data_IF_935013633966
#
_entry.id   IF_935013633966
#
_cell.length_a   1.000
_cell.length_b   1.000
_cell.length_c   1.000
_cell.angle_alpha   90.00
_cell.angle_beta   90.00
_cell.angle_gamma   90.00
#
_symmetry.space_group_name_H-M   'P 1'
#
loop_
_entity.id
_entity.type
_entity.pdbx_description
1 polymer ?
#
# COMPACT_ATOMS: atom_id res chain seq x y z
N UNK A 1 -40.80 -60.88 3.39
CA UNK A 1 -39.70 -60.57 3.39
C UNK A 1 -39.69 -59.11 3.24
N UNK A 2 -38.47 -58.45 4.08
CA UNK A 2 -37.71 -56.76 3.97
C UNK A 2 -38.92 -56.57 4.28
N UNK A 3 -39.36 -55.55 5.66
CA UNK A 3 -37.80 -55.34 6.70
C UNK A 3 -36.82 -53.99 5.62
N UNK A 4 -38.01 -52.71 6.77
CA UNK A 4 -36.81 -51.40 6.96
C UNK A 4 -37.03 -49.91 6.86
N UNK A 5 -37.64 -49.15 6.88
CA UNK A 5 -37.07 -48.05 8.02
C UNK A 5 -35.69 -47.54 6.59
N UNK A 6 -35.64 -46.16 6.94
CA UNK A 6 -35.62 -44.92 7.87
C UNK A 6 -35.30 -43.81 7.04
N UNK A 7 -36.30 -42.59 7.10
CA UNK A 7 -35.38 -41.08 7.19
C UNK A 7 -33.87 -40.86 6.13
N UNK A 8 -34.06 -39.98 5.40
CA UNK A 8 -33.40 -38.69 5.99
C UNK A 8 -33.71 -37.53 4.68
N UNK A 9 -33.85 -36.31 5.59
CA UNK A 9 -34.07 -34.75 5.71
C UNK A 9 -33.42 -34.40 3.82
N UNK A 10 -33.60 -33.82 3.23
CA UNK A 10 -33.08 -32.69 2.09
C UNK A 10 -32.81 -31.98 3.10
N UNK A 11 -31.54 -31.83 3.97
CA UNK A 11 -30.47 -30.99 3.87
C UNK A 11 -29.41 -30.86 3.57
N UNK A 12 -29.01 -29.59 3.03
CA UNK A 12 -27.30 -29.11 2.64
C UNK A 12 -27.65 -28.87 1.29
N UNK A 13 -28.60 -27.85 0.28
CA UNK A 13 -27.65 -26.99 -0.21
C UNK A 13 -28.30 -25.98 -0.33
N UNK A 14 -27.66 -25.79 1.19
CA UNK A 14 -27.00 -24.12 1.17
C UNK A 14 -26.29 -23.81 0.27
N UNK A 15 -26.61 -23.02 -0.79
CA UNK A 15 -25.48 -22.09 -1.69
C UNK A 15 -24.50 -21.29 -0.32
N UNK A 16 -24.12 -21.99 0.00
CA UNK A 16 -22.67 -21.41 1.03
C UNK A 16 -22.04 -19.95 -0.44
N UNK A 17 -22.62 -19.01 -0.32
CA UNK A 17 -22.18 -17.79 -1.20
C UNK A 17 -20.53 -17.97 -0.35
N UNK A 18 -19.55 -17.74 -1.00
CA UNK A 18 -18.55 -17.82 -0.60
C UNK A 18 -17.97 -16.50 0.09
N UNK A 19 -18.38 -16.91 1.20
CA UNK A 19 -17.94 -15.33 2.46
C UNK A 19 -16.86 -15.32 1.92
N UNK A 20 -16.93 -13.70 0.64
CA UNK A 20 -15.73 -12.71 0.47
C UNK A 20 -15.08 -13.09 1.74
N UNK A 21 -14.13 -12.82 1.84
CA UNK A 21 -12.91 -12.21 2.73
C UNK A 21 -12.01 -10.98 2.25
N UNK A 22 -11.48 -10.43 3.51
CA UNK A 22 -11.37 -8.81 3.42
C UNK A 22 -10.41 -9.13 1.81
N UNK A 23 -9.51 -9.81 1.74
CA UNK A 23 -8.44 -9.24 1.16
C UNK A 23 -9.20 -9.47 -0.97
N UNK A 24 -10.53 -9.83 -1.07
CA UNK A 24 -11.30 -9.90 -2.21
C UNK A 24 -11.48 -8.87 -2.70
N UNK A 25 -11.45 -8.14 -1.51
CA UNK A 25 -11.78 -6.39 -2.03
C UNK A 25 -10.61 -5.55 -2.33
N UNK A 26 -9.40 -6.19 -2.32
CA UNK A 26 -8.17 -5.65 -2.23
C UNK A 26 -7.87 -5.22 -3.67
N UNK A 27 -7.60 -4.08 -4.17
CA UNK A 27 -7.17 -3.55 -5.65
C UNK A 27 -5.91 -2.90 -5.77
N UNK A 28 -5.60 -3.27 -7.10
CA UNK A 28 -3.85 -2.90 -7.61
C UNK A 28 -4.69 -0.68 -7.53
N UNK A 29 -6.01 -0.88 -7.43
CA UNK A 29 -6.04 0.94 -7.41
C UNK A 29 -5.76 1.43 -6.43
N UNK A 30 -5.83 1.04 -4.59
CA UNK A 30 -5.59 1.23 -3.24
C UNK A 30 -3.97 1.40 -3.77
N UNK A 31 -3.10 0.50 -3.84
CA UNK A 31 -1.85 0.92 -4.11
C UNK A 31 -1.40 1.94 -5.04
N UNK A 32 -1.91 1.85 -6.30
CA UNK A 32 -1.67 2.75 -7.52
C UNK A 32 -2.13 4.58 -6.26
N UNK A 33 -2.68 4.54 -5.83
CA UNK A 33 -3.67 6.19 -4.77
C UNK A 33 -2.34 5.97 -3.87
N UNK A 34 -1.92 5.19 -3.73
CA UNK A 34 -1.02 5.49 -2.11
C UNK A 34 -0.09 5.96 -3.17
N UNK A 35 0.64 5.07 -4.13
CA UNK A 35 2.04 5.26 -4.95
C UNK A 35 2.04 6.99 -5.30
N UNK A 36 0.64 7.31 -5.94
CA UNK A 36 0.72 8.72 -6.53
C UNK A 36 0.72 9.78 -5.94
N UNK A 37 -0.09 9.25 -4.25
CA UNK A 37 0.16 10.43 -3.30
C UNK A 37 1.55 10.59 -2.60
N UNK A 38 2.25 9.50 -2.12
CA UNK A 38 3.59 9.29 -1.67
C UNK A 38 4.79 9.82 -2.80
N UNK A 39 4.54 9.63 -3.79
CA UNK A 39 5.49 10.15 -4.79
C UNK A 39 5.35 10.93 -5.46
N UNK A 40 4.13 12.07 -5.43
CA UNK A 40 3.87 13.54 -5.78
C UNK A 40 3.69 14.67 -4.96
N UNK A 41 5.20 15.24 -5.13
CA UNK A 41 5.20 16.68 -4.16
C UNK A 41 6.19 17.19 -4.76
N UNK A 42 6.09 18.71 -4.14
CA UNK A 42 6.35 20.15 -4.93
C UNK A 42 7.78 19.89 -3.65
N UNK A 43 7.48 20.39 -2.92
CA UNK A 43 8.90 19.61 -1.96
C UNK A 43 8.43 18.68 -0.70
N UNK A 44 9.60 17.93 -0.48
CA UNK A 44 9.74 16.71 0.53
C UNK A 44 9.19 16.64 1.53
N UNK A 45 8.29 16.09 1.55
CA UNK A 45 7.37 15.62 3.21
C UNK A 45 5.61 16.78 2.93
N UNK A 46 6.12 17.55 2.11
CA UNK A 46 4.27 18.60 1.57
C UNK A 46 3.47 17.62 1.28
N UNK A 47 3.57 16.21 1.31
CA UNK A 47 2.23 15.87 0.07
C UNK A 47 1.96 15.00 1.54
N UNK A 48 2.35 14.97 2.74
CA UNK A 48 1.82 13.58 4.04
C UNK A 48 0.15 14.24 3.60
N UNK A 49 -0.33 14.84 3.59
CA UNK A 49 -1.74 15.30 4.06
C UNK A 49 -2.88 13.89 2.74
N UNK A 50 -2.07 14.20 1.65
CA UNK A 50 -2.68 13.61 0.53
C UNK A 50 -2.58 11.77 0.64
N UNK A 51 -1.61 11.55 1.61
CA UNK A 51 -1.92 10.17 1.96
C UNK A 51 -1.61 9.52 3.59
N UNK A 52 -2.24 10.53 4.17
CA UNK A 52 -1.91 10.00 5.91
C UNK A 52 -3.71 9.03 6.07
N UNK A 53 -4.52 8.89 4.86
CA UNK A 53 -5.89 8.68 5.66
C UNK A 53 -5.56 6.99 4.72
N UNK A 54 -4.23 6.64 3.99
CA UNK A 54 -4.18 5.12 3.61
C UNK A 54 -3.35 4.54 4.56
N UNK A 55 -3.03 5.30 5.27
CA UNK A 55 -2.17 4.69 6.74
C UNK A 55 -2.66 4.49 7.67
N UNK A 56 -2.14 3.30 8.25
CA UNK A 56 -2.40 3.04 9.97
C UNK A 56 -2.31 4.10 10.73
N UNK A 57 -2.87 3.87 12.19
CA UNK A 57 -2.40 4.77 13.44
C UNK A 57 -0.65 4.65 13.68
N UNK A 58 -0.45 3.96 13.33
CA UNK A 58 0.64 3.57 13.72
C UNK A 58 2.28 4.03 12.44
N UNK A 59 1.31 3.37 11.44
CA UNK A 59 2.25 4.18 10.19
C UNK A 59 2.43 5.68 10.32
N UNK A 60 1.06 6.50 10.53
CA UNK A 60 0.87 7.73 10.89
C UNK A 60 1.90 8.27 11.97
N UNK A 61 1.82 8.22 12.48
CA UNK A 61 2.99 8.32 13.78
C UNK A 61 4.85 8.38 13.15
N UNK A 62 4.72 6.69 12.94
CA UNK A 62 6.57 6.56 12.02
C UNK A 62 6.42 7.60 10.80
N UNK A 63 5.84 7.87 10.30
CA UNK A 63 6.17 9.17 9.28
C UNK A 63 5.79 10.50 9.96
N UNK A 64 5.08 10.82 10.77
CA UNK A 64 5.76 11.79 11.30
C UNK A 64 6.81 11.94 12.03
N UNK A 65 7.06 11.05 12.67
CA UNK A 65 8.55 10.58 13.33
C UNK A 65 9.53 11.25 12.37
N UNK A 66 9.65 10.51 11.14
CA UNK A 66 10.27 10.24 10.30
C UNK A 66 10.54 11.48 9.09
N UNK A 67 9.32 12.59 8.94
CA UNK A 67 9.46 14.00 9.07
C UNK A 67 9.70 14.97 9.75
N UNK A 68 9.63 14.29 11.19
CA UNK A 68 10.54 15.64 11.68
C UNK A 68 11.68 15.03 11.17
N UNK A 69 12.47 14.13 11.91
CA UNK A 69 13.80 13.79 11.34
C UNK A 69 14.14 14.34 10.47
N UNK A 70 13.44 14.09 9.15
CA UNK A 70 14.13 15.25 7.76
C UNK A 70 14.07 16.48 8.31
N UNK A 71 13.79 16.83 9.13
CA UNK A 71 13.35 19.11 8.99
C UNK A 71 15.32 19.38 9.76
N UNK A 72 15.67 18.14 10.39
CA UNK A 72 17.45 18.48 10.27
C UNK A 72 18.49 18.19 9.55
N UNK A 73 17.64 17.52 8.60
CA UNK A 73 18.65 17.06 7.13
C UNK A 73 18.26 17.47 6.35
N UNK A 74 19.33 18.15 5.38
CA UNK A 74 19.13 18.90 3.79
C UNK A 74 18.38 17.84 3.05
N UNK A 75 17.34 17.88 2.41
CA UNK A 75 17.60 16.98 1.25
C UNK A 75 17.56 17.53 0.09
N UNK A 76 18.74 17.16 -0.65
CA UNK A 76 18.57 17.77 -2.20
C UNK A 76 17.60 17.26 -2.96
N UNK A 77 16.26 17.16 -2.90
CA UNK A 77 15.38 16.67 -3.72
C UNK A 77 14.06 17.67 -3.64
N UNK A 78 14.09 18.31 -5.22
CA UNK A 78 12.79 19.11 -5.55
C UNK A 78 11.66 18.62 -5.59
N UNK A 79 10.64 19.18 -6.66
CA UNK A 79 9.79 18.46 -7.39
C UNK A 79 10.06 17.00 -7.47
N UNK A 80 8.98 16.18 -6.60
CA UNK A 80 9.16 14.81 -7.33
C UNK A 80 7.68 14.67 -8.16
N UNK A 81 7.27 14.06 -9.29
CA UNK A 81 6.24 13.24 -9.76
C UNK A 81 6.11 11.93 -10.23
N UNK A 82 4.98 11.04 -9.53
CA UNK A 82 4.99 9.74 -10.07
C UNK A 82 4.53 9.82 -12.18
N UNK A 83 5.20 8.58 -12.44
CA UNK A 83 5.07 8.43 -13.57
C UNK A 83 4.24 7.26 -14.01
N UNK A 84 4.71 6.24 -13.24
CA UNK A 84 4.34 4.47 -13.48
C UNK A 84 4.64 3.68 -12.42
N UNK A 85 4.04 2.51 -12.39
CA UNK A 85 4.68 1.82 -11.25
C UNK A 85 4.23 0.09 -11.97
N UNK A 86 4.59 -0.47 -11.50
CA UNK A 86 4.76 -1.99 -11.89
C UNK A 86 4.51 -2.66 -10.13
N UNK A 87 3.43 -3.25 -10.10
CA UNK A 87 3.53 -3.87 -8.58
C UNK A 87 3.07 -5.30 -8.48
N UNK A 88 3.75 -6.06 -7.31
CA UNK A 88 3.77 -7.39 -7.15
C UNK A 88 2.83 -7.70 -6.25
N UNK A 89 1.74 -8.18 -6.19
CA UNK A 89 0.55 -8.64 -4.99
C UNK A 89 1.52 -9.74 -4.61
N UNK A 90 0.98 -10.19 -3.20
CA UNK A 90 1.08 -11.53 -2.34
C UNK A 90 0.54 -10.94 -1.27
N UNK A 91 -0.68 -11.92 -1.29
CA UNK A 91 -1.43 -12.20 -0.29
C UNK A 91 -0.92 -13.23 0.80
N UNK A 92 -0.78 -12.68 1.94
CA UNK A 92 0.09 -13.04 3.31
C UNK A 92 -1.16 -13.96 3.91
N UNK A 93 -2.44 -13.55 4.05
CA UNK A 93 -3.39 -14.41 4.94
C UNK A 93 -4.79 -13.45 4.55
N UNK A 94 -5.76 -14.26 4.86
CA UNK A 94 -7.33 -13.22 5.07
C UNK A 94 -6.97 -12.05 5.15
N UNK A 95 -5.75 -11.31 6.09
CA UNK A 95 -6.19 -10.34 6.65
C UNK A 95 -4.88 -9.36 6.27
N UNK A 96 -3.79 -9.92 5.74
CA UNK A 96 -2.36 -9.24 4.97
C UNK A 96 -2.17 -9.65 3.91
N UNK A 97 -1.34 -8.18 3.06
CA UNK A 97 -0.98 -8.15 1.64
C UNK A 97 0.28 -7.39 2.04
N UNK A 98 1.11 -7.89 0.94
CA UNK A 98 2.99 -7.44 1.03
C UNK A 98 2.32 -7.62 -0.84
N UNK A 99 2.81 -5.93 -0.70
CA UNK A 99 3.18 -5.43 -2.36
C UNK A 99 4.42 -5.25 -2.41
N UNK A 100 5.50 -5.45 -3.53
CA UNK A 100 6.71 -4.90 -4.06
C UNK A 100 6.08 -4.15 -5.08
N UNK A 101 6.51 -2.98 -4.81
CA UNK A 101 6.06 -1.17 -6.15
C UNK A 101 7.44 -1.56 -6.24
N UNK A 102 7.45 -1.58 -7.87
CA UNK A 102 8.68 -0.79 -8.89
C UNK A 102 8.44 0.55 -9.12
N UNK A 103 8.47 1.43 -8.85
CA UNK A 103 7.95 3.10 -8.88
C UNK A 103 8.96 3.85 -10.03
N UNK A 104 8.72 4.36 -11.48
CA UNK A 104 9.07 5.16 -12.09
C UNK A 104 8.67 6.37 -12.06
N UNK A 105 9.33 7.80 -11.26
CA UNK A 105 9.20 9.05 -10.90
C UNK A 105 10.48 9.66 -11.39
N UNK A 106 10.16 11.04 -11.59
CA UNK A 106 10.78 12.14 -11.92
C UNK A 106 11.10 12.28 -10.78
N UNK A 107 12.34 13.58 -10.77
CA UNK A 107 12.63 14.36 -9.85
C UNK A 107 13.78 14.82 -9.89
N UNK A 108 13.69 16.35 -9.40
CA UNK A 108 14.24 17.34 -9.33
C UNK A 108 15.61 16.66 -8.22
N UNK A 109 16.97 16.92 -8.92
CA UNK A 109 17.93 17.33 -7.79
C UNK A 109 18.31 18.62 -7.99
N UNK A 110 18.17 18.94 -6.63
CA UNK A 110 18.62 20.43 -6.51
C UNK A 110 20.47 20.19 -6.12
N UNK A 111 21.25 20.38 -6.94
CA UNK A 111 22.93 20.71 -6.35
C UNK A 111 22.86 22.60 -6.37
N UNK A 112 24.04 22.75 -5.83
CA UNK A 112 24.76 24.19 -5.50
C UNK A 112 24.64 25.27 -6.95
N UNK A 113 24.48 24.29 -7.94
CA UNK A 113 24.53 25.57 -9.37
C UNK A 113 23.61 25.03 -10.12
N UNK A 114 22.97 24.03 -10.15
CA UNK A 114 21.88 23.56 -11.30
C UNK A 114 20.39 22.91 -10.80
N UNK A 115 19.28 23.24 -11.11
CA UNK A 115 18.33 22.00 -10.95
C UNK A 115 18.07 21.38 -12.18
N UNK A 116 18.40 19.98 -11.78
CA UNK A 116 18.51 18.98 -12.83
C UNK A 116 17.39 17.92 -12.74
N UNK A 117 16.08 17.65 -13.43
CA UNK A 117 15.54 16.94 -13.65
C UNK A 117 15.75 15.24 -14.00
N UNK A 118 15.82 14.65 -13.49
CA UNK A 118 15.82 13.14 -13.90
C UNK A 118 14.82 11.78 -13.60
N UNK A 119 14.76 11.24 -14.41
CA UNK A 119 14.08 9.72 -14.33
C UNK A 119 14.25 8.71 -13.44
N UNK A 120 13.96 8.37 -11.99
CA UNK A 120 14.54 7.18 -11.74
C UNK A 120 13.64 6.01 -11.28
N UNK A 121 14.28 5.24 -11.29
CA UNK A 121 13.19 3.97 -10.60
C UNK A 121 13.60 3.95 -8.99
N UNK A 122 12.82 3.47 -8.59
CA UNK A 122 12.79 2.98 -6.88
C UNK A 122 12.01 1.63 -6.58
N UNK A 123 12.12 0.70 -5.67
CA UNK A 123 11.77 -0.41 -4.97
C UNK A 123 11.04 -0.12 -4.00
N UNK A 124 9.92 -0.06 -3.57
CA UNK A 124 8.77 0.07 -2.51
C UNK A 124 8.26 -0.77 -1.73
N UNK A 125 8.49 -1.77 -0.40
CA UNK A 125 7.48 -2.56 -0.04
C UNK A 125 6.53 -2.32 0.72
N UNK A 126 5.41 -2.20 0.83
CA UNK A 126 4.17 -2.07 1.29
C UNK A 126 3.81 -2.97 1.81
N UNK A 127 3.23 -3.04 3.29
CA UNK A 127 2.49 -4.04 4.42
C UNK A 127 1.33 -3.40 4.61
N UNK A 128 0.30 -4.26 3.96
CA UNK A 128 -1.27 -4.03 4.68
C UNK A 128 -1.35 -4.57 5.12
N UNK A 129 -2.67 -4.31 5.89
CA UNK A 129 -3.51 -4.86 7.29
C UNK A 129 -4.67 -4.20 7.44
N UNK A 130 -5.94 -5.32 7.41
CA UNK A 130 -7.32 -4.93 7.36
C UNK A 130 -7.04 -4.18 8.76
N UNK A 131 -8.10 -3.03 8.33
CA UNK A 131 -8.60 -2.52 10.20
C UNK A 131 -10.10 -2.37 9.81
N UNK A 132 -10.67 -3.40 10.56
CA UNK A 132 -12.02 -3.85 11.17
C UNK A 132 -13.53 -2.61 11.06
N UNK A 133 -12.41 -1.39 11.94
CA UNK A 133 -12.97 -0.11 11.88
C UNK A 133 -13.62 0.64 11.11
N UNK A 134 -13.46 0.78 9.95
CA UNK A 134 -13.02 1.41 8.79
C UNK A 134 -12.79 0.37 7.37
N UNK A 135 -13.21 -0.84 7.72
CA UNK A 135 -13.58 -2.06 6.71
C UNK A 135 -13.05 -1.71 5.17
N UNK A 136 -11.58 -1.64 5.80
CA UNK A 136 -10.40 -1.13 4.97
C UNK A 136 -8.99 -1.99 5.24
N UNK A 137 -8.06 -2.08 3.93
CA UNK A 137 -6.37 -2.12 4.19
C UNK A 137 -6.18 -0.75 4.61
N UNK A 138 -5.24 -0.98 5.14
CA UNK A 138 -4.42 0.40 5.42
C UNK A 138 -2.82 -0.11 5.76
N UNK A 139 -1.85 0.94 5.10
CA UNK A 139 -0.53 0.60 5.37
C UNK A 139 0.07 0.53 7.01
N UNK A 140 0.23 -0.66 6.75
CA UNK A 140 0.90 -0.45 8.68
C UNK A 140 2.30 -0.19 8.33
N UNK A 141 2.94 -0.76 7.33
CA UNK A 141 4.30 -0.16 7.57
C UNK A 141 4.84 -0.42 5.40
N UNK A 142 5.64 0.67 5.43
CA UNK A 142 6.42 0.34 4.50
C UNK A 142 7.69 0.76 4.12
N UNK A 143 8.95 0.36 3.51
CA UNK A 143 9.92 0.34 3.42
C UNK A 143 10.47 0.44 2.31
N UNK A 144 11.63 1.63 1.64
CA UNK A 144 11.93 1.54 0.53
C UNK A 144 13.26 0.59 0.12
N UNK A 145 13.73 -0.35 -0.74
CA UNK A 145 14.13 -1.67 -0.97
C UNK A 145 15.78 -0.78 -1.55
N UNK A 146 16.79 -1.30 -0.93
CA UNK A 146 17.96 -0.48 -0.95
C UNK A 146 18.58 -1.76 -2.56
N UNK A 147 19.03 -1.37 -3.69
CA UNK A 147 19.78 -1.84 -4.76
C UNK A 147 21.09 -2.72 -4.15
N UNK A 148 21.48 -4.08 -3.95
CA UNK A 148 22.20 -4.55 -3.78
C UNK A 148 23.42 -4.60 -4.37
#
# INVERSE_FOLDING_TARGET
>A
MNIGRMIEKKRGQVNQAELLTPVDYFSQEQVNEFLIAYFTFKNYGDNYSNYASLLSSIAQENEEKRLEQSKFFPQFFGNSTFIKSENYIRIVNEQQIEVICKVTRKIDHLNQEKRTTITNEVMLQLYYLFDEQVNQFLIENYDQLEES
#
